data_IF_957086679408
#
_entry.id   IF_957086679408
#
_cell.length_a   1.000
_cell.length_b   1.000
_cell.length_c   1.000
_cell.angle_alpha   90.00
_cell.angle_beta   90.00
_cell.angle_gamma   90.00
#
_symmetry.space_group_name_H-M   'P 1'
#
loop_
_entity.id
_entity.type
_entity.pdbx_description
1 polymer ?
#
# COMPACT_ATOMS: atom_id res chain seq x y z
N UNK A 1 -18.08 -16.74 -48.07
CA UNK A 1 -17.06 -18.77 -47.67
C UNK A 1 -17.66 -18.58 -46.19
N UNK A 2 -19.06 -18.52 -45.44
CA UNK A 2 -19.40 -19.50 -45.32
C UNK A 2 -19.27 -19.80 -43.04
N UNK A 3 -20.37 -19.63 -42.52
CA UNK A 3 -21.65 -19.39 -42.09
C UNK A 3 -21.82 -19.23 -40.88
N UNK A 4 -22.46 -18.60 -40.25
CA UNK A 4 -24.43 -19.10 -39.93
C UNK A 4 -24.77 -19.85 -39.42
N UNK A 5 -24.50 -19.82 -38.24
CA UNK A 5 -25.95 -20.98 -37.24
C UNK A 5 -26.47 -20.13 -36.41
N UNK A 6 -27.61 -19.87 -36.94
CA UNK A 6 -28.80 -19.34 -35.88
C UNK A 6 -29.81 -20.49 -35.53
N UNK A 7 -29.99 -21.24 -34.61
CA UNK A 7 -30.77 -22.19 -33.98
C UNK A 7 -31.80 -21.84 -33.47
N UNK A 8 -32.83 -21.69 -34.37
CA UNK A 8 -34.35 -21.64 -33.38
C UNK A 8 -35.45 -22.79 -32.92
N UNK A 9 -35.91 -22.77 -31.66
CA UNK A 9 -36.62 -23.80 -31.63
C UNK A 9 -37.64 -23.43 -31.23
N UNK A 10 -38.81 -23.63 -31.87
CA UNK A 10 -40.51 -23.66 -31.77
C UNK A 10 -41.13 -24.97 -30.99
N UNK A 11 -41.63 -25.10 -30.22
CA UNK A 11 -42.99 -26.03 -30.37
C UNK A 11 -43.54 -26.00 -28.90
N UNK A 12 -44.95 -25.11 -28.75
CA UNK A 12 -46.12 -26.06 -29.34
C UNK A 12 -46.03 -27.03 -27.66
N UNK A 13 -47.71 -26.92 -27.37
CA UNK A 13 -48.58 -27.09 -27.13
C UNK A 13 -49.26 -27.11 -25.87
N UNK A 14 -50.31 -26.06 -25.04
CA UNK A 14 -51.46 -26.53 -24.58
C UNK A 14 -50.83 -28.02 -23.53
N UNK A 15 -51.66 -27.40 -21.92
CA UNK A 15 -52.35 -28.08 -21.09
C UNK A 15 -52.77 -27.79 -19.62
N UNK A 16 -54.15 -27.22 -19.17
CA UNK A 16 -54.75 -27.69 -18.12
C UNK A 16 -54.10 -26.68 -17.10
N UNK A 17 -55.34 -26.05 -16.31
CA UNK A 17 -55.89 -25.94 -15.18
C UNK A 17 -55.27 -26.66 -13.60
N UNK A 18 -54.79 -26.20 -12.71
CA UNK A 18 -55.14 -26.70 -11.95
C UNK A 18 -55.09 -25.67 -10.18
N UNK A 19 -56.11 -25.10 -9.60
CA UNK A 19 -56.04 -24.26 -8.66
C UNK A 19 -55.31 -25.21 -7.56
N UNK A 20 -54.55 -24.44 -6.48
CA UNK A 20 -54.26 -25.43 -5.41
C UNK A 20 -52.85 -24.47 -4.45
N UNK A 21 -53.90 -23.82 -3.66
CA UNK A 21 -52.57 -23.86 -2.01
C UNK A 21 -51.77 -22.81 -2.05
N UNK A 22 -52.49 -21.97 -1.03
CA UNK A 22 -51.83 -21.17 -0.14
C UNK A 22 -50.01 -22.13 0.82
N UNK A 23 -49.13 -21.63 0.25
CA UNK A 23 -47.86 -21.14 1.06
C UNK A 23 -46.85 -20.25 0.93
N UNK A 24 -46.89 -19.25 1.32
CA UNK A 24 -46.03 -17.97 1.21
C UNK A 24 -44.52 -18.52 1.24
N UNK A 25 -43.72 -18.75 0.27
CA UNK A 25 -42.10 -19.10 0.51
C UNK A 25 -41.96 -18.08 1.14
N UNK A 26 -41.56 -17.74 2.41
CA UNK A 26 -40.03 -16.83 2.74
C UNK A 26 -39.38 -17.12 1.49
N UNK A 27 -38.99 -16.21 0.73
CA UNK A 27 -37.70 -15.71 0.22
C UNK A 27 -37.03 -15.54 1.13
N UNK A 28 -36.26 -16.48 1.64
CA UNK A 28 -35.09 -15.86 2.86
C UNK A 28 -33.79 -16.02 1.14
N UNK A 29 -34.33 -14.30 1.17
CA UNK A 29 -32.93 -13.64 0.37
C UNK A 29 -31.82 -14.07 1.59
N UNK A 30 -31.10 -15.37 1.63
CA UNK A 30 -29.54 -15.20 1.85
C UNK A 30 -28.96 -14.03 0.66
N UNK A 31 -28.79 -13.03 1.47
CA UNK A 31 -27.68 -12.51 0.53
C UNK A 31 -26.37 -13.65 0.86
N UNK A 32 -25.71 -13.99 -0.09
CA UNK A 32 -24.65 -14.30 -0.27
C UNK A 32 -23.85 -12.96 0.31
N UNK A 33 -23.31 -12.60 1.04
CA UNK A 33 -22.84 -11.84 1.37
C UNK A 33 -21.17 -12.08 0.13
N UNK A 34 -21.50 -11.06 -0.57
CA UNK A 34 -19.94 -11.60 -1.25
C UNK A 34 -18.88 -11.25 -0.31
N UNK A 35 -18.44 -12.15 -0.32
CA UNK A 35 -16.97 -12.21 0.48
C UNK A 35 -16.55 -11.30 0.26
N UNK A 36 -16.42 -9.74 0.50
CA UNK A 36 -15.34 -8.84 0.42
C UNK A 36 -14.19 -8.92 -0.14
N UNK A 37 -13.87 -9.32 -1.48
CA UNK A 37 -12.84 -8.99 -1.69
C UNK A 37 -11.42 -8.10 -1.04
N UNK A 38 -10.95 -8.41 0.08
CA UNK A 38 -10.06 -7.54 0.35
C UNK A 38 -8.53 -7.47 -0.16
N UNK A 39 -8.68 -6.74 -0.69
CA UNK A 39 -7.13 -6.62 -1.77
C UNK A 39 -6.21 -6.36 -0.28
N UNK A 40 -4.71 -7.15 -0.35
CA UNK A 40 -4.24 -6.47 0.70
C UNK A 40 -2.84 -5.53 -0.33
N UNK A 41 -2.17 -4.88 0.36
CA UNK A 41 -0.83 -4.26 -0.63
C UNK A 41 0.05 -3.91 0.69
N UNK A 42 1.34 -5.21 0.35
CA UNK A 42 2.50 -5.16 1.26
C UNK A 42 3.53 -4.24 0.52
N UNK A 43 3.76 -2.89 1.41
CA UNK A 43 4.49 -2.32 1.42
C UNK A 43 5.84 -2.67 2.18
N UNK A 44 6.86 -3.03 2.05
CA UNK A 44 8.45 -3.24 1.91
C UNK A 44 9.11 -1.70 1.93
N UNK A 45 9.29 -1.93 3.25
CA UNK A 45 9.88 0.10 3.48
C UNK A 45 11.48 -0.41 3.69
N UNK A 46 12.52 0.17 3.14
CA UNK A 46 13.84 -0.13 3.88
C UNK A 46 13.72 1.49 4.36
N UNK A 47 14.88 1.75 5.61
CA UNK A 47 15.29 2.51 6.10
C UNK A 47 16.51 2.60 5.96
N UNK A 48 17.36 4.02 5.09
CA UNK A 48 18.98 3.52 4.66
C UNK A 48 19.41 4.71 5.28
N UNK A 49 20.76 4.80 6.45
CA UNK A 49 21.48 6.00 6.58
C UNK A 49 22.27 6.02 5.61
N UNK A 50 22.64 7.50 5.18
CA UNK A 50 23.86 7.97 4.33
C UNK A 50 24.45 8.63 4.82
N UNK A 51 25.99 8.83 4.43
CA UNK A 51 27.09 9.17 5.26
C UNK A 51 27.57 8.19 6.16
N UNK A 52 29.22 8.87 6.32
CA UNK A 52 30.43 8.03 6.90
C UNK A 52 30.55 6.38 6.79
N UNK A 53 30.18 5.81 5.67
CA UNK A 53 30.65 4.39 5.25
C UNK A 53 31.09 4.37 3.89
N UNK A 54 32.20 3.98 4.01
CA UNK A 54 32.81 3.40 2.94
C UNK A 54 32.60 2.06 2.23
N UNK A 55 31.89 1.12 2.66
CA UNK A 55 31.94 -0.31 2.21
C UNK A 55 30.32 -0.18 1.55
N UNK A 56 30.23 -1.42 0.97
CA UNK A 56 28.51 -1.38 -0.06
C UNK A 56 27.82 -1.97 1.04
N UNK A 57 26.83 -1.76 1.79
CA UNK A 57 25.96 -2.68 2.73
C UNK A 57 25.31 -3.60 1.53
N UNK A 58 25.48 -5.08 1.59
CA UNK A 58 25.22 -5.92 0.78
C UNK A 58 23.68 -6.39 0.62
N UNK A 59 22.84 -5.76 1.99
CA UNK A 59 21.33 -5.66 2.06
C UNK A 59 20.65 -4.54 0.86
N UNK A 60 21.46 -3.74 0.67
CA UNK A 60 20.63 -2.39 -0.16
C UNK A 60 21.43 -2.78 -1.81
N UNK A 61 22.64 -3.32 -2.01
CA UNK A 61 23.16 -3.40 -2.85
C UNK A 61 22.39 -3.37 -4.52
N UNK A 62 21.42 -3.84 -4.09
CA UNK A 62 20.03 -3.69 -5.68
C UNK A 62 19.76 -2.04 -5.71
N UNK A 63 19.99 -1.39 -4.23
CA UNK A 63 19.41 0.07 -4.72
C UNK A 63 20.24 1.22 -4.65
N UNK A 64 21.48 0.92 -4.50
CA UNK A 64 22.73 1.87 -3.58
C UNK A 64 23.13 2.56 -5.60
N UNK A 65 22.92 2.16 -6.82
CA UNK A 65 23.11 2.82 -7.69
C UNK A 65 22.37 3.96 -7.68
N UNK A 66 20.98 3.59 -7.87
CA UNK A 66 20.37 4.48 -8.21
C UNK A 66 19.69 5.26 -6.74
N UNK A 67 20.22 5.36 -5.59
CA UNK A 67 20.04 6.16 -4.54
C UNK A 67 21.54 6.97 -4.61
N UNK A 68 22.71 6.89 -5.27
CA UNK A 68 23.40 7.49 -5.70
C UNK A 68 23.77 8.16 -7.00
N UNK A 69 22.68 8.36 -7.88
CA UNK A 69 21.93 8.87 -8.75
C UNK A 69 21.39 10.11 -8.43
N UNK A 70 21.29 9.95 -7.33
CA UNK A 70 19.79 10.84 -6.49
C UNK A 70 20.56 11.92 -5.85
N UNK A 71 21.29 10.91 -4.75
CA UNK A 71 22.47 11.64 -3.50
C UNK A 71 23.80 11.50 -3.82
N UNK A 72 24.02 12.33 -3.61
CA UNK A 72 25.96 12.20 -3.29
C UNK A 72 26.60 11.78 -2.05
N UNK A 73 26.35 11.47 -1.62
CA UNK A 73 26.76 10.64 -0.09
C UNK A 73 28.02 9.73 -0.54
N UNK A 74 28.90 9.74 0.41
CA UNK A 74 30.00 8.56 0.61
C UNK A 74 29.89 7.37 0.74
N UNK A 75 28.79 6.82 1.79
CA UNK A 75 28.48 5.35 1.58
C UNK A 75 26.81 5.71 2.37
N UNK A 76 26.37 4.15 2.38
CA UNK A 76 24.87 3.94 2.60
C UNK A 76 24.94 2.42 3.15
N UNK A 77 24.04 2.52 4.55
CA UNK A 77 23.87 1.54 5.49
C UNK A 77 22.37 1.39 5.61
N UNK A 78 22.11 0.02 5.36
CA UNK A 78 20.54 -0.23 6.43
C UNK A 78 20.41 -0.26 7.92
N UNK A 79 19.66 0.56 8.11
CA UNK A 79 19.03 0.96 9.19
C UNK A 79 18.23 -0.20 10.19
N UNK A 80 17.06 -0.67 8.79
CA UNK A 80 15.80 -1.07 9.23
C UNK A 80 15.14 -1.30 8.19
N UNK A 81 14.14 -2.93 7.92
CA UNK A 81 13.26 -3.07 7.01
C UNK A 81 12.22 -2.82 7.70
N UNK A 82 10.90 -2.07 7.47
CA UNK A 82 9.92 -2.78 7.46
C UNK A 82 8.66 -3.33 6.86
N UNK A 83 7.55 -3.75 7.13
CA UNK A 83 6.92 -4.71 5.96
C UNK A 83 5.30 -4.80 7.07
N UNK A 84 5.06 -3.64 6.03
CA UNK A 84 3.49 -3.02 6.10
C UNK A 84 2.44 -3.76 4.94
N UNK A 85 1.64 -4.58 6.12
CA UNK A 85 0.23 -5.38 5.17
C UNK A 85 -1.22 -4.39 5.60
N UNK A 86 -1.13 -3.43 4.43
CA UNK A 86 -2.34 -2.27 4.20
C UNK A 86 -3.79 -3.12 3.95
N UNK A 87 -4.53 -3.37 4.50
CA UNK A 87 -5.72 -4.30 4.20
C UNK A 87 -6.45 -2.50 3.38
N UNK A 88 -6.88 -3.16 2.18
CA UNK A 88 -7.64 -2.18 1.19
C UNK A 88 -9.52 -2.96 1.65
N UNK A 89 -10.15 -1.69 1.61
CA UNK A 89 -11.44 -1.68 1.72
C UNK A 89 -12.00 -0.86 0.05
N UNK A 90 -12.54 -1.80 -0.69
CA UNK A 90 -13.14 -1.28 -1.91
C UNK A 90 -14.23 -0.32 -1.97
N UNK A 91 -13.93 1.03 -2.49
CA UNK A 91 -15.43 2.03 -2.81
C UNK A 91 -16.16 1.45 -3.13
N UNK A 92 -17.57 2.23 -2.65
CA UNK A 92 -18.57 2.27 -3.37
C UNK A 92 -18.87 1.69 -5.06
N UNK A 93 -17.70 2.44 -6.00
CA UNK A 93 -17.69 2.15 -7.07
C UNK A 93 -17.47 0.80 -7.32
N UNK A 94 -16.23 0.19 -6.52
CA UNK A 94 -15.39 -0.89 -7.15
C UNK A 94 -14.20 -0.29 -8.11
N UNK A 95 -13.97 0.99 -8.30
CA UNK A 95 -12.65 1.05 -8.87
C UNK A 95 -11.61 1.14 -8.22
N UNK A 96 -11.28 1.88 -7.22
CA UNK A 96 -10.31 2.14 -6.04
C UNK A 96 -10.48 1.23 -4.49
N UNK A 97 -10.04 0.75 -4.25
CA UNK A 97 -9.49 0.44 -2.82
C UNK A 97 -8.56 1.42 -1.72
N UNK A 98 -9.42 1.78 -0.55
CA UNK A 98 -8.68 2.94 0.07
C UNK A 98 -7.84 1.70 1.54
N UNK A 99 -6.90 1.86 1.96
CA UNK A 99 -6.80 1.29 3.09
C UNK A 99 -5.54 2.64 4.39
N UNK A 100 -5.24 2.50 4.67
CA UNK A 100 -4.05 3.00 5.92
C UNK A 100 -3.25 2.57 6.81
N UNK A 101 -2.14 2.08 7.69
CA UNK A 101 -1.49 1.62 8.55
C UNK A 101 -0.60 2.72 9.61
N UNK A 102 0.41 2.42 10.45
CA UNK A 102 0.86 2.95 11.23
C UNK A 102 1.67 1.60 11.93
N UNK A 103 2.61 2.04 11.95
CA UNK A 103 3.96 0.75 12.39
C UNK A 103 4.98 2.04 12.85
N UNK A 104 5.64 1.51 14.14
CA UNK A 104 6.82 1.98 14.77
C UNK A 104 8.13 0.88 14.34
N UNK A 105 8.92 1.60 14.09
CA UNK A 105 10.68 1.26 13.07
C UNK A 105 11.33 1.46 14.35
N UNK A 106 12.31 0.51 14.70
CA UNK A 106 13.22 1.05 15.53
C UNK A 106 14.28 0.70 14.60
N UNK A 107 15.12 1.59 14.27
CA UNK A 107 16.57 1.99 13.71
C UNK A 107 17.87 0.96 14.40
N UNK A 108 18.56 0.51 13.65
CA UNK A 108 19.84 -0.44 14.08
C UNK A 108 20.38 0.61 14.51
N UNK A 109 21.66 0.40 15.81
CA UNK A 109 22.02 1.64 16.95
C UNK A 109 21.09 2.91 17.25
N UNK A 110 19.99 3.20 17.31
CA UNK A 110 18.98 4.04 18.15
C UNK A 110 18.31 3.37 18.58
N UNK A 111 18.25 3.98 19.60
CA UNK A 111 17.04 4.14 20.72
C UNK A 111 15.82 4.43 21.51
N UNK A 112 15.25 5.42 19.60
CA UNK A 112 14.76 6.13 19.72
C UNK A 112 13.99 5.57 18.36
N UNK A 113 12.48 5.40 18.38
CA UNK A 113 11.87 4.88 17.22
C UNK A 113 11.34 6.15 16.44
N UNK A 114 11.32 5.23 15.35
CA UNK A 114 10.67 6.34 14.06
C UNK A 114 9.14 5.67 14.09
N UNK A 115 8.08 6.48 13.53
CA UNK A 115 6.88 6.48 12.88
C UNK A 115 6.90 6.19 11.65
N UNK A 116 6.47 5.30 10.93
CA UNK A 116 5.98 5.39 9.54
C UNK A 116 4.53 4.96 9.87
N UNK A 117 3.70 6.19 8.86
CA UNK A 117 2.50 6.24 8.30
C UNK A 117 2.36 6.09 7.15
N UNK A 118 1.23 5.16 6.69
CA UNK A 118 1.39 5.11 5.32
C UNK A 118 -0.57 5.06 4.79
N UNK A 119 -0.77 5.75 3.90
CA UNK A 119 -2.18 6.24 3.68
C UNK A 119 -2.03 5.63 1.91
N UNK A 120 -3.02 4.26 1.74
CA UNK A 120 -2.55 3.63 0.41
C UNK A 120 -3.81 3.75 -0.58
N UNK A 121 -4.18 3.94 -1.74
CA UNK A 121 -5.20 3.88 -2.79
C UNK A 121 -4.88 2.83 -4.34
N UNK A 122 -5.17 2.04 -4.16
CA UNK A 122 -5.17 1.23 -5.53
C UNK A 122 -6.78 1.25 -5.78
N UNK A 123 -5.61 1.65 -7.54
CA UNK A 123 -6.85 1.84 -8.33
C UNK A 123 -6.81 0.18 -9.31
N UNK A 124 -7.96 -0.57 -9.61
CA UNK A 124 -8.34 -1.70 -10.14
C UNK A 124 -7.98 -1.35 -11.26
N UNK A 125 -8.42 -0.59 -12.10
CA UNK A 125 -8.38 -0.54 -13.54
C UNK A 125 -6.65 -0.48 -14.02
N UNK A 126 -5.82 0.26 -13.46
CA UNK A 126 -4.51 0.45 -13.63
C UNK A 126 -3.95 -0.51 -13.07
N UNK A 127 -3.91 -1.24 -12.39
CA UNK A 127 -2.76 -2.04 -11.23
C UNK A 127 -1.74 -0.63 -10.62
N UNK A 128 -2.33 0.62 -10.55
CA UNK A 128 -1.41 1.25 -9.63
C UNK A 128 -1.62 1.13 -7.99
N UNK A 129 -0.90 1.68 -7.56
CA UNK A 129 -0.65 2.10 -6.40
C UNK A 129 -0.36 3.42 -5.99
N UNK A 130 -1.48 4.26 -5.22
CA UNK A 130 -0.64 5.67 -4.76
C UNK A 130 -0.71 5.91 -3.45
N UNK A 131 0.31 5.94 -2.76
CA UNK A 131 0.42 5.96 -1.20
C UNK A 131 1.35 7.28 -1.05
N UNK A 132 0.55 7.73 0.17
CA UNK A 132 1.18 9.18 0.67
C UNK A 132 1.65 8.27 2.09
N UNK A 133 3.28 8.70 2.33
CA UNK A 133 3.76 8.05 3.30
C UNK A 133 4.32 9.40 3.90
N UNK A 134 4.45 9.00 5.36
CA UNK A 134 5.16 10.02 6.65
C UNK A 134 5.66 9.21 7.39
N UNK A 135 7.10 9.77 7.55
CA UNK A 135 7.97 9.35 8.52
C UNK A 135 8.22 10.80 9.38
N UNK A 136 7.80 10.23 10.70
CA UNK A 136 8.06 10.84 11.65
C UNK A 136 9.02 10.44 13.03
N UNK A 137 9.74 11.42 13.55
CA UNK A 137 10.36 10.92 14.49
C UNK A 137 9.67 11.98 15.89
N UNK A 138 9.13 10.61 17.00
CA UNK A 138 8.80 11.30 17.83
C UNK A 138 9.13 12.31 19.21
N UNK A 139 10.65 12.30 18.81
CA UNK A 139 11.76 13.21 19.65
C UNK A 139 11.50 14.81 19.01
N UNK A 140 11.26 14.63 17.71
CA UNK A 140 10.46 16.05 16.95
C UNK A 140 9.81 16.58 17.36
N UNK A 141 9.59 17.30 18.19
CA UNK A 141 8.04 17.88 18.44
C UNK A 141 8.57 19.75 18.03
N UNK A 142 7.03 19.62 17.56
CA UNK A 142 6.45 21.09 17.40
C UNK A 142 5.78 21.87 18.26
N UNK A 143 6.33 22.85 19.32
CA UNK A 143 5.04 22.91 20.27
C UNK A 143 4.96 24.38 19.97
N UNK A 144 3.33 24.40 19.90
CA UNK A 144 2.60 25.65 19.03
C UNK A 144 1.35 25.38 20.64
N UNK A 145 0.70 26.68 20.79
CA UNK A 145 0.13 26.76 21.69
C UNK A 145 -0.90 25.70 22.62
N UNK A 146 0.55 25.08 23.24
CA UNK A 146 0.55 23.99 24.25
C UNK A 146 0.05 23.24 24.09
N UNK A 147 0.45 22.61 22.93
CA UNK A 147 0.03 21.07 21.99
C UNK A 147 1.74 20.83 21.44
N UNK A 148 2.01 19.64 21.60
CA UNK A 148 3.61 19.18 20.92
C UNK A 148 3.07 18.17 20.07
N UNK A 149 2.85 18.27 18.86
CA UNK A 149 2.69 17.18 18.15
C UNK A 149 4.11 16.94 17.34
N UNK A 150 4.44 15.80 16.63
CA UNK A 150 5.68 15.28 16.19
C UNK A 150 5.55 16.22 15.11
N UNK A 151 7.03 16.62 14.32
CA UNK A 151 6.95 16.59 12.95
C UNK A 151 7.25 16.02 12.21
N UNK A 152 6.67 15.67 11.16
CA UNK A 152 7.23 14.67 9.81
C UNK A 152 8.78 14.76 9.52
N UNK A 153 9.32 14.03 9.49
CA UNK A 153 11.09 13.85 8.90
C UNK A 153 10.64 14.14 7.73
N UNK A 154 9.44 13.30 7.11
CA UNK A 154 9.33 12.94 5.71
C UNK A 154 8.04 12.79 4.98
N UNK A 155 7.27 13.88 4.43
CA UNK A 155 6.26 13.34 3.51
C UNK A 155 6.08 13.42 2.42
N UNK A 156 5.43 12.37 1.43
CA UNK A 156 5.61 12.01 0.26
C UNK A 156 4.28 11.51 -0.01
N UNK A 157 3.77 11.76 -1.53
CA UNK A 157 3.19 10.88 -1.86
C UNK A 157 3.78 10.75 -3.66
N UNK A 158 3.98 9.32 -3.46
CA UNK A 158 3.97 8.71 -4.83
C UNK A 158 2.97 7.76 -5.45
N UNK A 159 3.43 7.52 -6.99
CA UNK A 159 2.54 6.49 -7.36
C UNK A 159 3.48 5.45 -8.04
N UNK A 160 3.23 3.80 -7.40
CA UNK A 160 4.00 2.83 -8.15
C UNK A 160 3.13 1.67 -8.86
N UNK A 161 4.07 0.86 -9.43
CA UNK A 161 3.46 -0.56 -9.76
C UNK A 161 3.74 -1.50 -8.88
N UNK A 162 3.12 -2.52 -9.20
CA UNK A 162 3.27 -3.53 -8.50
C UNK A 162 4.98 -4.07 -8.39
N UNK A 163 5.45 -4.50 -7.53
CA UNK A 163 6.95 -4.76 -7.31
C UNK A 163 8.14 -3.77 -7.62
N UNK A 164 7.55 -2.37 -8.16
CA UNK A 164 8.41 -1.35 -8.30
C UNK A 164 9.37 -0.76 -6.82
N UNK A 165 10.47 -1.07 -6.96
CA UNK A 165 11.11 -0.26 -5.76
C UNK A 165 11.16 1.43 -6.10
N UNK A 166 11.15 2.42 -5.42
CA UNK A 166 11.17 3.57 -5.23
C UNK A 166 11.59 4.49 -4.31
N UNK A 167 12.54 5.28 -4.85
CA UNK A 167 13.51 6.10 -3.40
C UNK A 167 12.30 6.95 -3.08
N UNK A 168 11.94 7.33 -2.03
CA UNK A 168 10.78 8.24 -1.35
C UNK A 168 11.45 9.67 -0.94
N UNK A 169 12.87 9.80 -1.00
CA UNK A 169 13.50 11.00 -0.53
C UNK A 169 13.97 10.47 0.90
N UNK A 170 15.05 11.97 1.35
CA UNK A 170 15.60 11.80 2.07
C UNK A 170 15.68 13.09 3.37
N UNK A 171 15.86 12.97 4.74
CA UNK A 171 15.55 13.68 5.39
C UNK A 171 16.59 13.66 6.77
N UNK A 172 17.50 14.58 6.90
CA UNK A 172 17.85 14.47 8.30
C UNK A 172 17.29 14.26 9.53
N UNK A 173 17.52 13.66 10.28
CA UNK A 173 16.94 12.73 11.52
C UNK A 173 17.14 14.15 12.82
N UNK A 174 18.18 14.18 12.92
CA UNK A 174 18.63 16.21 13.81
C UNK A 174 19.39 16.59 12.67
N UNK A 175 19.62 18.10 13.07
CA UNK A 175 20.65 19.27 12.87
C UNK A 175 21.93 18.30 12.06
N UNK A 176 22.47 17.73 13.37
CA UNK A 176 23.95 17.41 13.41
C UNK A 176 23.89 15.54 13.02
N UNK A 177 22.92 15.28 12.56
CA UNK A 177 22.26 13.80 12.42
C UNK A 177 22.79 13.65 11.76
N UNK A 178 22.57 12.12 11.35
CA UNK A 178 23.04 11.30 10.06
C UNK A 178 21.44 11.53 9.31
N UNK A 179 21.57 11.57 7.88
CA UNK A 179 20.76 11.45 7.16
C UNK A 179 19.75 10.05 6.56
N UNK A 180 18.86 10.10 6.56
CA UNK A 180 17.56 8.94 6.57
C UNK A 180 17.49 9.28 4.79
N UNK A 181 17.57 8.22 4.24
CA UNK A 181 16.61 7.87 3.38
C UNK A 181 15.64 6.66 3.25
N UNK A 182 14.47 6.98 3.07
CA UNK A 182 13.47 6.01 2.48
C UNK A 182 12.89 5.26 1.50
N UNK A 183 13.37 3.93 1.04
CA UNK A 183 13.11 3.19 -0.18
C UNK A 183 11.72 2.43 0.05
N UNK A 184 11.07 2.14 -0.95
CA UNK A 184 9.58 1.67 -0.46
C UNK A 184 9.37 0.40 -1.63
N UNK A 185 9.27 -0.86 -1.39
CA UNK A 185 8.72 -1.79 -2.81
C UNK A 185 7.29 -2.05 -2.45
N UNK A 186 6.56 -1.67 -3.09
CA UNK A 186 5.35 -2.77 -3.02
C UNK A 186 5.15 -3.80 -3.45
N UNK A 187 4.10 -4.38 -3.23
CA UNK A 187 2.97 -5.46 -3.47
C UNK A 187 2.45 -5.96 -3.00
N UNK A 188 1.09 -5.93 -4.48
CA UNK A 188 -0.06 -6.70 -4.15
C UNK A 188 -0.25 -7.62 -4.27
N UNK A 189 -1.41 -8.12 -3.23
CA UNK A 189 -1.79 -9.52 -2.62
C UNK A 189 -2.96 -9.52 -3.18
N UNK A 190 -2.99 -10.70 -4.14
CA UNK A 190 -4.38 -10.60 -4.22
C UNK A 190 -5.88 -11.33 -3.25
#
# INVERSE_FOLDING_TARGET
>A
MTELVKKSIRCGLIGSLALGALAGAVHAQEGEGRAQHIQNVLLTFRLIQADGFTDVDPEISDVVEEIREIFNFQGYRLLSTSVFNVGLIPSSSGRSATGSGLQRIYPSGSETALTLQAEVTSQRATGTVRAKVTLTDATRRHSQGGYSEPLPLLEITVTFRDGQTAVLGSAPRTADGPVLILVVTPKIDP
#
